data_IF_364453043764
#
_entry.id   IF_364453043764
#
_cell.length_a   1.000
_cell.length_b   1.000
_cell.length_c   1.000
_cell.angle_alpha   90.00
_cell.angle_beta   90.00
_cell.angle_gamma   90.00
#
_symmetry.space_group_name_H-M   'P 1'
#
loop_
_entity.id
_entity.type
_entity.pdbx_description
1 polymer ?
#
# COMPACT_ATOMS: atom_id res chain seq x y z
N UNK A 1 20.60 47.03 -4.75
CA UNK A 1 21.02 46.17 -3.98
C UNK A 1 20.57 44.51 -4.14
N UNK A 2 22.14 44.04 -4.83
CA UNK A 2 21.84 42.61 -5.56
C UNK A 2 22.40 41.40 -4.28
N UNK A 3 21.25 40.48 -4.22
CA UNK A 3 21.71 39.56 -2.87
C UNK A 3 22.90 38.55 -3.73
N UNK A 4 23.87 38.66 -3.41
CA UNK A 4 25.04 37.58 -3.23
C UNK A 4 24.70 35.83 -3.46
N UNK A 5 24.44 35.45 -4.87
CA UNK A 5 24.15 34.21 -5.04
C UNK A 5 25.79 32.89 -4.34
N UNK A 6 24.95 31.91 -3.99
CA UNK A 6 26.06 31.01 -3.37
C UNK A 6 27.04 30.45 -3.77
N UNK A 7 28.53 30.60 -3.14
CA UNK A 7 29.74 30.93 -3.49
C UNK A 7 29.94 29.15 -4.25
N UNK A 8 29.96 29.40 -5.60
CA UNK A 8 30.45 27.84 -6.31
C UNK A 8 31.45 26.97 -6.34
N UNK A 9 30.58 25.62 -5.53
CA UNK A 9 32.33 24.47 -5.67
C UNK A 9 32.81 24.75 -6.51
N UNK A 10 34.79 25.09 -6.33
CA UNK A 10 35.19 25.12 -7.04
C UNK A 10 36.01 23.75 -7.65
N UNK A 11 35.29 22.83 -6.76
CA UNK A 11 36.17 21.03 -7.15
C UNK A 11 35.30 20.09 -7.84
N UNK A 12 34.40 20.89 -8.68
CA UNK A 12 33.16 19.93 -9.56
C UNK A 12 33.89 20.53 -11.19
N UNK A 13 33.89 19.97 -11.95
CA UNK A 13 33.96 19.95 -13.38
C UNK A 13 32.82 20.48 -14.26
N UNK A 14 32.59 21.55 -14.81
CA UNK A 14 31.54 22.16 -16.03
C UNK A 14 31.70 22.27 -17.38
N UNK A 15 30.65 21.62 -17.95
CA UNK A 15 30.04 22.05 -19.34
C UNK A 15 30.41 23.72 -19.56
N UNK A 16 30.72 23.89 -20.95
CA UNK A 16 30.90 25.18 -21.23
C UNK A 16 29.47 26.03 -21.28
N UNK A 17 28.26 26.00 -21.18
CA UNK A 17 27.36 26.14 -20.66
C UNK A 17 27.02 26.59 -19.46
N UNK A 18 28.05 26.59 -18.52
CA UNK A 18 28.17 26.79 -17.11
C UNK A 18 27.24 25.17 -15.77
N UNK A 19 27.17 24.40 -16.41
CA UNK A 19 26.19 23.48 -15.86
C UNK A 19 27.48 22.01 -15.32
N UNK A 20 26.91 21.38 -14.00
CA UNK A 20 28.31 21.13 -13.70
C UNK A 20 27.98 19.54 -14.31
N UNK A 21 29.05 18.88 -14.58
CA UNK A 21 29.58 17.72 -15.46
C UNK A 21 29.19 16.87 -14.63
N UNK A 22 27.98 16.19 -14.46
CA UNK A 22 27.33 15.18 -13.90
C UNK A 22 28.76 13.41 -14.54
N UNK A 23 29.46 13.54 -13.29
CA UNK A 23 30.52 12.07 -13.34
C UNK A 23 29.02 10.91 -13.94
N UNK A 24 29.48 9.98 -15.09
CA UNK A 24 28.70 9.46 -15.55
C UNK A 24 28.90 7.86 -14.61
N UNK A 25 27.74 8.21 -13.65
CA UNK A 25 27.86 6.73 -13.22
C UNK A 25 28.00 5.62 -13.81
N UNK A 26 28.68 5.05 -13.92
CA UNK A 26 28.98 3.99 -14.89
C UNK A 26 28.14 2.60 -14.59
N UNK A 27 27.05 2.81 -13.92
CA UNK A 27 26.00 1.65 -13.72
C UNK A 27 25.74 1.64 -15.52
N UNK A 28 26.62 -0.30 -15.55
CA UNK A 28 26.40 -0.64 -16.65
C UNK A 28 25.21 -1.30 -17.13
N UNK A 29 24.59 -1.14 -18.41
CA UNK A 29 23.55 -1.53 -18.60
C UNK A 29 22.59 -2.74 -17.79
N UNK A 30 23.55 -3.33 -17.62
CA UNK A 30 22.85 -4.68 -16.99
C UNK A 30 22.53 -4.52 -15.58
N UNK A 31 23.19 -3.21 -14.67
CA UNK A 31 22.41 -3.12 -13.18
C UNK A 31 21.33 -2.05 -13.38
N UNK A 32 21.56 -1.01 -14.95
CA UNK A 32 20.00 -0.86 -14.78
C UNK A 32 19.14 -1.70 -15.04
N UNK A 33 19.11 -2.97 -15.86
CA UNK A 33 18.05 -3.10 -16.39
C UNK A 33 17.84 -4.45 -14.95
N UNK A 34 18.63 -4.82 -14.41
CA UNK A 34 18.49 -5.33 -13.00
C UNK A 34 17.48 -4.84 -12.02
N UNK A 35 17.96 -3.76 -12.33
CA UNK A 35 17.20 -2.56 -11.36
C UNK A 35 15.68 -2.61 -11.74
N UNK A 36 15.15 -2.59 -12.87
CA UNK A 36 14.12 -2.19 -14.04
C UNK A 36 13.54 -3.66 -13.81
N UNK A 37 13.85 -4.70 -13.65
CA UNK A 37 13.62 -6.25 -13.84
C UNK A 37 13.18 -6.53 -12.55
N UNK A 38 14.28 -6.13 -11.37
CA UNK A 38 13.44 -6.09 -9.78
C UNK A 38 12.56 -5.03 -9.49
N UNK A 39 11.95 -4.36 -10.51
CA UNK A 39 11.00 -2.91 -10.77
C UNK A 39 9.87 -3.84 -11.72
N UNK A 40 8.95 -5.03 -11.40
CA UNK A 40 8.24 -5.14 -11.71
C UNK A 40 6.72 -4.15 -12.49
N UNK A 41 6.97 -3.39 -11.65
CA UNK A 41 5.78 -1.63 -11.55
C UNK A 41 6.10 -1.05 -12.85
N UNK A 42 7.58 -1.01 -13.03
CA UNK A 42 8.20 0.18 -14.38
C UNK A 42 7.96 -0.79 -16.08
N UNK A 43 7.74 -1.76 -15.98
CA UNK A 43 7.36 -2.54 -17.05
C UNK A 43 6.38 -2.03 -18.01
N UNK A 44 6.18 -1.25 -19.13
CA UNK A 44 5.46 -0.46 -19.68
C UNK A 44 3.73 -1.58 -19.71
N UNK A 45 2.50 -0.57 -19.56
CA UNK A 45 1.39 -1.30 -19.46
C UNK A 45 0.89 -2.08 -18.10
N UNK A 46 1.74 -2.23 -17.08
CA UNK A 46 1.12 -2.82 -16.00
C UNK A 46 -0.12 -2.45 -15.52
N UNK A 47 -1.50 -3.23 -15.11
CA UNK A 47 -1.96 -2.30 -15.14
C UNK A 47 -1.95 -1.87 -13.43
N UNK A 48 -2.09 -0.75 -12.80
CA UNK A 48 -2.23 -0.22 -11.34
C UNK A 48 -2.43 -1.84 -10.07
N UNK A 49 -3.09 -2.57 -10.25
CA UNK A 49 -4.02 -3.61 -9.85
C UNK A 49 -2.46 -4.53 -9.67
N UNK A 50 -1.70 -4.43 -10.38
CA UNK A 50 -0.06 -5.11 -10.43
C UNK A 50 0.54 -4.64 -9.20
N UNK A 51 0.56 -3.63 -8.73
CA UNK A 51 1.69 -2.65 -7.59
C UNK A 51 1.07 -3.20 -6.17
N UNK A 52 0.42 -4.18 -6.03
CA UNK A 52 0.10 -4.75 -4.62
C UNK A 52 -0.57 -6.05 -4.76
N UNK A 53 -0.52 -6.72 -3.59
CA UNK A 53 -0.55 -8.52 -3.63
C UNK A 53 -1.89 -8.80 -3.68
N UNK A 54 -3.11 -8.21 -3.04
CA UNK A 54 -4.74 -9.01 -3.29
C UNK A 54 -4.64 -8.53 -4.80
N UNK A 55 -4.39 -7.41 -5.90
CA UNK A 55 -4.45 -7.02 -7.15
C UNK A 55 -3.59 -7.48 -7.81
N UNK A 56 -2.50 -8.14 -7.91
CA UNK A 56 -1.52 -9.36 -8.20
C UNK A 56 -2.53 -10.67 -8.12
N UNK A 57 -2.71 -11.28 -6.76
CA UNK A 57 -3.71 -12.11 -7.17
C UNK A 57 -5.07 -11.95 -7.49
N UNK A 58 -6.12 -10.72 -7.71
CA UNK A 58 -7.47 -10.31 -8.98
C UNK A 58 -6.93 -10.84 -10.16
N UNK A 59 -5.85 -10.53 -10.77
CA UNK A 59 -5.10 -10.04 -11.64
C UNK A 59 -4.92 -11.91 -12.58
N UNK A 60 -4.35 -12.69 -11.33
CA UNK A 60 -4.03 -13.86 -11.11
C UNK A 60 -5.56 -14.63 -11.27
N UNK A 61 -6.85 -14.44 -11.16
CA UNK A 61 -7.59 -15.08 -11.03
C UNK A 61 -7.81 -15.91 -9.50
N UNK A 62 -7.04 -15.40 -8.48
CA UNK A 62 -6.72 -16.15 -7.16
C UNK A 62 -7.87 -15.41 -6.32
N UNK A 63 -8.64 -14.69 -6.26
CA UNK A 63 -9.48 -14.04 -5.78
C UNK A 63 -10.44 -13.12 -6.91
N UNK A 64 -11.94 -13.27 -6.38
CA UNK A 64 -12.66 -12.76 -7.58
C UNK A 64 -13.21 -10.86 -6.87
N UNK A 65 -14.23 -10.46 -7.54
CA UNK A 65 -14.26 -9.06 -7.75
C UNK A 65 -14.70 -8.53 -6.34
N UNK A 66 -15.32 -9.81 -6.48
CA UNK A 66 -16.43 -9.07 -4.56
C UNK A 66 -15.28 -9.00 -3.15
N UNK A 67 -14.37 -10.72 -3.30
CA UNK A 67 -13.44 -10.54 -2.36
C UNK A 67 -12.20 -9.44 -2.68
N UNK A 68 -11.99 -8.97 -4.10
CA UNK A 68 -10.85 -7.66 -3.79
C UNK A 68 -11.77 -6.53 -3.51
N UNK A 69 -12.85 -6.03 -3.88
CA UNK A 69 -13.56 -5.00 -3.06
C UNK A 69 -13.76 -4.93 -1.34
N UNK A 70 -13.79 -6.35 -1.04
CA UNK A 70 -13.21 -6.37 0.73
C UNK A 70 -11.87 -5.89 0.79
N UNK A 71 -10.77 -6.71 0.34
CA UNK A 71 -9.65 -6.48 -0.10
C UNK A 71 -9.61 -5.01 0.39
N UNK A 72 -9.63 -4.39 -0.56
CA UNK A 72 -10.17 -2.91 -0.51
C UNK A 72 -10.45 -1.98 0.44
N UNK A 73 -11.61 -2.04 0.38
CA UNK A 73 -12.31 -2.04 2.18
C UNK A 73 -11.84 -2.31 3.34
N UNK A 74 -11.24 -3.11 3.41
CA UNK A 74 -10.13 -3.75 4.87
C UNK A 74 -9.28 -2.43 4.66
N UNK A 75 -7.97 -2.38 3.82
CA UNK A 75 -7.21 -1.77 3.86
C UNK A 75 -7.23 -0.63 3.79
N UNK A 76 -8.70 0.13 3.32
CA UNK A 76 -8.70 1.68 3.64
C UNK A 76 -9.67 1.88 5.05
N UNK A 77 -10.04 1.31 6.06
CA UNK A 77 -10.94 0.81 7.12
C UNK A 77 -9.55 0.88 8.15
N UNK A 78 -8.35 -0.05 7.60
CA UNK A 78 -7.30 -0.93 8.85
C UNK A 78 -6.32 0.47 8.73
N UNK A 79 -6.09 1.41 7.56
CA UNK A 79 -5.36 2.71 7.94
C UNK A 79 -5.88 3.73 8.05
N UNK A 80 -7.14 3.89 7.87
CA UNK A 80 -8.01 5.11 8.53
C UNK A 80 -7.91 4.76 10.11
N UNK A 81 -8.20 3.76 10.69
CA UNK A 81 -8.32 3.73 12.09
C UNK A 81 -7.23 3.77 12.61
N UNK A 82 -5.98 3.30 12.07
CA UNK A 82 -4.51 3.08 12.57
C UNK A 82 -3.95 4.94 12.47
N UNK A 83 -4.58 5.66 11.48
CA UNK A 83 -3.83 6.63 11.51
C UNK A 83 -4.44 7.47 12.53
N UNK A 84 -5.80 7.46 12.33
CA UNK A 84 -6.61 8.62 13.52
C UNK A 84 -6.60 7.82 14.89
N UNK A 85 -7.14 7.00 15.09
CA UNK A 85 -7.26 6.42 16.86
C UNK A 85 -6.05 5.58 17.46
N UNK A 86 -5.43 5.13 16.51
CA UNK A 86 -4.35 4.55 17.18
C UNK A 86 -2.51 5.27 17.32
N UNK A 87 -2.38 6.33 16.35
CA UNK A 87 -1.45 7.31 16.00
C UNK A 87 -0.57 6.41 15.52
N UNK A 88 -0.46 5.21 15.23
CA UNK A 88 0.54 4.41 14.82
C UNK A 88 0.36 3.21 13.64
N UNK A 89 0.60 4.69 12.39
CA UNK A 89 0.31 4.04 10.96
C UNK A 89 2.19 2.83 11.30
N UNK A 90 1.74 1.82 10.74
CA UNK A 90 3.34 1.04 10.20
C UNK A 90 3.93 1.76 8.73
N UNK A 91 4.97 1.47 8.76
CA UNK A 91 5.34 1.66 7.18
C UNK A 91 4.77 0.86 6.35
N UNK A 92 4.01 1.48 5.18
CA UNK A 92 2.81 0.83 4.11
C UNK A 92 3.64 0.67 2.86
N UNK A 93 4.18 -0.92 3.00
CA UNK A 93 4.64 -1.08 1.66
C UNK A 93 3.92 -1.25 0.48
N UNK A 94 2.73 -1.70 0.80
CA UNK A 94 1.43 -1.56 0.14
C UNK A 94 1.32 -0.30 -0.92
N UNK A 95 1.46 -0.23 -1.98
CA UNK A 95 1.11 1.23 -3.09
C UNK A 95 -0.80 1.57 -2.71
N UNK A 96 -1.30 0.44 -2.44
CA UNK A 96 -2.79 1.19 -2.01
C UNK A 96 -2.49 1.94 -0.72
N UNK A 97 -2.42 1.12 0.20
CA UNK A 97 -2.38 1.19 1.73
C UNK A 97 -1.26 2.70 2.11
N UNK A 98 -0.71 2.84 0.68
CA UNK A 98 0.21 4.47 0.94
C UNK A 98 -0.92 5.74 0.14
N UNK A 99 -1.32 5.28 -0.95
CA UNK A 99 -2.23 5.95 -1.41
C UNK A 99 -3.70 6.56 -0.50
N UNK A 100 -3.98 5.17 -0.03
CA UNK A 100 -5.04 5.40 1.21
C UNK A 100 -4.72 6.83 2.25
N UNK A 101 -3.19 6.40 2.96
CA UNK A 101 -2.73 7.18 3.61
C UNK A 101 -2.79 8.75 3.33
N UNK A 102 -1.64 8.62 1.98
CA UNK A 102 -2.15 9.89 1.13
C UNK A 102 -3.14 10.75 1.21
N UNK A 103 -4.96 9.98 0.83
CA UNK A 103 -5.69 11.14 0.69
C UNK A 103 -6.49 11.35 1.95
N UNK A 104 -6.05 10.25 3.36
CA UNK A 104 -6.79 10.61 4.39
C UNK A 104 -6.37 11.93 5.06
N UNK A 105 -5.67 12.63 5.06
CA UNK A 105 -5.09 14.25 5.05
C UNK A 105 -4.53 14.50 6.41
N UNK A 106 -3.45 15.70 6.66
CA UNK A 106 -2.34 15.31 7.40
C UNK A 106 -4.06 15.66 8.89
N UNK A 107 -3.49 15.03 10.30
CA UNK A 107 -4.37 14.97 11.50
C UNK A 107 -5.48 16.24 11.21
N UNK A 108 -6.04 16.49 10.83
CA UNK A 108 -6.89 17.66 11.35
C UNK A 108 -7.80 16.95 12.26
N UNK A 109 -8.11 17.87 12.99
CA UNK A 109 -8.81 17.44 14.39
C UNK A 109 -10.10 16.76 13.79
N UNK A 110 -10.17 15.80 14.19
CA UNK A 110 -11.34 15.03 13.81
C UNK A 110 -12.44 14.92 14.79
N UNK A 111 -13.78 15.57 14.43
CA UNK A 111 -14.98 15.74 15.37
C UNK A 111 -15.34 14.21 16.21
N UNK A 112 -15.77 14.32 16.84
CA UNK A 112 -16.26 12.94 17.77
C UNK A 112 -17.12 12.09 16.82
N UNK A 113 -17.80 12.35 16.24
CA UNK A 113 -18.66 11.65 15.35
C UNK A 113 -18.10 10.82 14.46
N UNK A 114 -17.31 11.23 13.63
CA UNK A 114 -15.92 10.92 12.53
C UNK A 114 -15.38 10.12 13.35
N UNK A 115 -14.41 10.05 14.13
CA UNK A 115 -13.69 9.11 15.31
C UNK A 115 -14.53 7.93 15.86
N UNK A 116 -16.17 8.43 16.18
CA UNK A 116 -17.04 7.35 16.38
C UNK A 116 -17.52 6.26 15.15
N UNK A 117 -17.45 7.15 14.39
CA UNK A 117 -17.31 6.27 12.73
C UNK A 117 -16.30 5.74 12.44
N UNK A 118 -15.04 5.90 12.53
CA UNK A 118 -14.47 5.01 12.02
C UNK A 118 -13.81 3.80 12.91
N UNK A 119 -13.75 4.35 14.26
CA UNK A 119 -14.09 2.76 15.49
C UNK A 119 -15.48 2.01 14.95
N UNK A 120 -16.68 2.85 14.72
CA UNK A 120 -17.47 1.52 14.33
C UNK A 120 -16.87 0.59 13.19
N UNK A 121 -16.59 1.62 12.10
CA UNK A 121 -16.46 0.77 10.77
C UNK A 121 -15.03 -0.34 10.98
N UNK A 122 -14.26 0.02 10.99
CA UNK A 122 -13.47 -1.23 12.05
C UNK A 122 -13.56 -2.01 12.72
N UNK A 123 -14.60 -1.96 14.04
CA UNK A 123 -15.07 -3.37 14.30
C UNK A 123 -15.74 -3.79 13.44
N UNK A 124 -16.70 -3.67 12.89
CA UNK A 124 -17.55 -4.16 12.06
C UNK A 124 -16.83 -5.24 11.40
N UNK A 125 -15.26 -4.85 10.92
CA UNK A 125 -14.51 -5.90 9.90
C UNK A 125 -14.17 -6.90 11.18
N UNK A 126 -13.94 -6.55 11.95
CA UNK A 126 -13.56 -7.21 12.97
C UNK A 126 -14.79 -8.21 14.03
N UNK A 127 -15.33 -7.90 14.04
CA UNK A 127 -17.03 -9.02 14.20
C UNK A 127 -17.21 -9.81 13.02
N UNK A 128 -16.84 -9.66 11.75
CA UNK A 128 -17.04 -10.07 10.39
C UNK A 128 -16.42 -11.77 10.69
N UNK A 129 -15.04 -11.18 11.37
CA UNK A 129 -14.04 -12.35 11.13
C UNK A 129 -14.41 -13.08 12.35
N UNK A 130 -14.94 -12.42 13.76
CA UNK A 130 -15.27 -13.37 14.70
C UNK A 130 -16.45 -14.25 14.83
N UNK A 131 -17.48 -13.73 13.96
CA UNK A 131 -18.79 -14.76 13.71
C UNK A 131 -18.23 -16.13 13.24
N UNK A 132 -17.30 -15.72 11.76
CA UNK A 132 -16.67 -17.02 11.65
C UNK A 132 -15.19 -17.72 12.06
N UNK A 133 -15.15 -17.52 13.38
CA UNK A 133 -14.12 -18.27 14.29
C UNK A 133 -12.57 -17.71 13.59
N UNK A 134 -12.46 -16.64 12.75
CA UNK A 134 -11.38 -16.16 11.67
C UNK A 134 -10.62 -15.30 12.52
N UNK A 135 -11.05 -14.51 13.94
CA UNK A 135 -10.84 -13.24 14.51
C UNK A 135 -9.28 -12.76 14.37
N UNK A 136 -8.29 -14.85 14.65
CA UNK A 136 -6.63 -13.83 14.81
C UNK A 136 -5.99 -14.28 13.83
N UNK A 137 -6.41 -15.35 13.33
CA UNK A 137 -5.85 -16.12 11.42
C UNK A 137 -6.11 -14.98 10.21
N UNK A 138 -7.64 -14.69 10.30
CA UNK A 138 -8.23 -13.77 9.28
C UNK A 138 -7.72 -12.39 9.53
N UNK A 139 -7.09 -11.87 10.72
CA UNK A 139 -6.43 -10.61 10.52
C UNK A 139 -4.71 -11.09 10.45
N UNK A 140 -4.21 -11.99 10.94
CA UNK A 140 -2.86 -11.98 10.34
C UNK A 140 -2.81 -12.15 8.86
N UNK A 141 -3.54 -12.99 8.14
CA UNK A 141 -3.07 -12.85 6.81
C UNK A 141 -3.80 -11.68 6.17
N UNK A 142 -4.95 -10.94 6.34
CA UNK A 142 -5.31 -9.66 5.69
C UNK A 142 -4.09 -8.39 6.11
N UNK A 143 -3.77 -8.68 7.10
CA UNK A 143 -2.64 -7.69 7.79
C UNK A 143 -1.54 -7.42 6.98
N UNK A 144 -1.27 -9.36 6.48
CA UNK A 144 -0.24 -9.59 5.75
C UNK A 144 0.28 -9.21 4.03
N UNK A 145 -1.38 -9.42 3.75
CA UNK A 145 -1.64 -9.35 2.65
C UNK A 145 -1.92 -8.15 1.79
N UNK A 146 -3.05 -7.21 2.51
CA UNK A 146 -3.49 -5.90 2.46
C UNK A 146 -2.73 -4.91 2.71
N UNK A 147 -1.90 -5.03 3.75
CA UNK A 147 -1.29 -3.92 4.24
C UNK A 147 0.31 -3.94 3.96
N UNK A 148 0.87 -5.32 4.68
CA UNK A 148 2.24 -5.49 4.33
C UNK A 148 3.18 -5.56 2.83
N UNK A 149 2.13 -5.80 2.08
CA UNK A 149 2.12 -6.50 0.35
C UNK A 149 2.90 -8.11 0.26
N UNK A 150 2.49 -8.59 1.16
CA UNK A 150 3.23 -10.04 0.80
C UNK A 150 2.46 -10.88 0.03
N UNK A 151 3.16 -11.51 -0.81
CA UNK A 151 2.18 -12.93 -1.66
C UNK A 151 2.13 -14.13 -0.37
N UNK A 152 0.74 -14.52 -1.22
CA UNK A 152 0.35 -15.92 -0.64
C UNK A 152 1.40 -16.40 -1.00
N UNK A 153 2.25 -18.30 -0.92
CA UNK A 153 2.53 -19.09 -1.47
C UNK A 153 1.84 -20.43 -1.29
N UNK A 154 1.25 -20.77 0.02
CA UNK A 154 0.71 -21.90 0.00
C UNK A 154 -0.64 -21.80 0.36
N UNK A 155 -1.36 -22.92 -0.16
CA UNK A 155 -2.87 -22.80 -0.20
C UNK A 155 -3.57 -22.87 0.99
N UNK A 156 -3.31 -22.88 1.95
CA UNK A 156 -3.36 -23.34 3.34
C UNK A 156 -4.23 -21.69 3.62
N UNK A 157 -3.21 -20.49 3.91
CA UNK A 157 -3.11 -19.75 3.92
C UNK A 157 -4.15 -18.52 3.03
N UNK A 158 -4.26 -19.43 1.79
CA UNK A 158 -5.10 -18.70 0.49
C UNK A 158 -6.81 -19.09 1.07
N UNK A 159 -6.43 -20.58 1.30
CA UNK A 159 -7.93 -20.53 1.96
C UNK A 159 -8.31 -19.76 2.88
N UNK A 160 -7.84 -19.48 4.19
CA UNK A 160 -7.76 -18.50 5.11
C UNK A 160 -8.16 -17.45 4.79
N UNK A 161 -7.52 -16.45 3.51
CA UNK A 161 -7.88 -15.44 2.92
C UNK A 161 -8.68 -15.05 2.48
N UNK A 162 -9.02 -16.13 1.54
CA UNK A 162 -10.64 -16.27 0.73
C UNK A 162 -11.92 -16.50 1.97
N UNK A 163 -11.80 -16.89 3.01
CA UNK A 163 -12.95 -16.88 4.10
C UNK A 163 -12.24 -15.92 4.71
N UNK A 164 -11.82 -15.36 4.87
CA UNK A 164 -11.85 -14.10 5.56
C UNK A 164 -12.50 -12.64 4.88
N UNK A 165 -12.09 -12.94 3.48
CA UNK A 165 -12.67 -11.89 2.35
C UNK A 165 -14.00 -12.45 2.05
N UNK A 166 -14.27 -13.60 2.25
CA UNK A 166 -15.85 -13.97 2.28
C UNK A 166 -16.84 -13.51 3.04
N UNK A 167 -16.28 -13.46 4.47
CA UNK A 167 -16.95 -12.94 5.77
C UNK A 167 -17.35 -11.43 5.41
N UNK A 168 -16.08 -10.67 5.32
CA UNK A 168 -16.25 -9.52 5.32
C UNK A 168 -16.88 -8.92 4.16
N UNK A 169 -17.35 -9.64 3.01
CA UNK A 169 -17.69 -9.18 1.67
C UNK A 169 -19.60 -9.49 2.14
N UNK A 170 -19.91 -10.66 2.50
CA UNK A 170 -21.26 -10.73 2.97
C UNK A 170 -21.70 -9.55 3.81
N UNK A 171 -20.77 -9.34 5.51
CA UNK A 171 -21.18 -8.61 6.31
C UNK A 171 -21.59 -7.39 5.83
N UNK A 172 -20.74 -6.54 4.87
CA UNK A 172 -20.95 -5.61 3.69
C UNK A 172 -21.67 -5.67 2.89
N UNK A 173 -22.33 -6.98 1.96
CA UNK A 173 -23.43 -6.78 1.62
C UNK A 173 -22.23 -6.68 0.20
N UNK A 174 -21.36 -7.09 -0.33
CA UNK A 174 -20.72 -6.64 -1.72
C UNK A 174 -21.34 -7.68 -2.39
N UNK A 175 -21.33 -6.79 -3.58
CA UNK A 175 -21.92 -7.91 -4.77
C UNK A 175 -21.10 -8.15 -5.91
#
# INVERSE_FOLDING_TARGET
MARAGRKPRTDVGRYKNGRIRNAERGERPEKIMAVALAQPHRRGNASPLAGYAFGRMFLGGMIDRRQFEAAETVTRRFVRYHRHITDSLPRLPSMVAELVAGTTGEAAELDVETVAKIRSEYRELQDALADVGLHHDGNAVLMRVCVLDRDITDHATMGTFRCALNAIAHRLRLS
#
